data_IF_214860283826
#
_entry.id   IF_214860283826
#
_cell.length_a   1.000
_cell.length_b   1.000
_cell.length_c   1.000
_cell.angle_alpha   90.00
_cell.angle_beta   90.00
_cell.angle_gamma   90.00
#
_symmetry.space_group_name_H-M   'P 1'
#
loop_
_entity.id
_entity.type
_entity.pdbx_description
1 polymer ?
#
# COMPACT_ATOMS: atom_id res chain seq x y z
N UNK A 1 8.06 -2.06 11.65
CA UNK A 1 8.36 -0.81 11.23
C UNK A 1 8.41 -0.94 9.48
N UNK A 2 8.09 -0.58 8.59
CA UNK A 2 7.95 0.04 7.60
C UNK A 2 7.27 -1.51 6.83
N UNK A 3 6.53 -2.00 7.08
CA UNK A 3 5.77 -3.34 6.31
C UNK A 3 4.90 -2.74 5.41
N UNK A 4 4.03 -1.55 5.41
CA UNK A 4 3.56 -1.23 4.27
C UNK A 4 4.32 -0.85 3.49
N UNK A 5 5.40 0.06 3.76
CA UNK A 5 6.54 0.80 2.40
C UNK A 5 6.99 -0.59 1.75
N UNK A 6 7.28 -1.67 2.77
CA UNK A 6 8.04 -3.38 1.98
C UNK A 6 6.67 -3.72 1.09
N UNK A 7 5.67 -3.97 1.30
CA UNK A 7 4.77 -4.29 0.30
C UNK A 7 4.14 -3.21 -0.59
N UNK A 8 4.59 -2.34 -0.34
CA UNK A 8 4.59 -1.64 -1.83
C UNK A 8 5.71 -1.42 -2.37
N UNK A 9 7.26 -1.43 -2.11
CA UNK A 9 7.88 -1.71 -2.99
C UNK A 9 8.13 -3.16 -3.82
N UNK A 10 7.59 -3.87 -2.90
CA UNK A 10 7.66 -5.32 -3.89
C UNK A 10 6.40 -5.15 -4.93
N UNK A 11 5.64 -4.07 -5.07
CA UNK A 11 4.62 -4.09 -5.66
C UNK A 11 5.00 -3.28 -6.75
N UNK A 12 6.58 -2.41 -6.58
CA UNK A 12 6.49 -1.38 -7.70
C UNK A 12 5.69 -0.21 -7.38
N UNK A 13 4.98 -0.10 -6.61
CA UNK A 13 4.21 0.91 -6.63
C UNK A 13 5.01 2.53 -5.87
N UNK A 14 4.32 3.63 -6.71
CA UNK A 14 4.52 4.29 -5.79
C UNK A 14 3.93 4.82 -5.11
N UNK A 15 4.19 6.10 -4.23
CA UNK A 15 3.15 6.23 -3.04
C UNK A 15 1.92 6.79 -3.76
N UNK A 16 2.00 7.34 -4.65
CA UNK A 16 0.63 7.83 -4.78
C UNK A 16 -0.39 6.82 -5.68
N UNK A 17 0.90 5.72 -6.23
CA UNK A 17 -0.21 4.93 -7.07
C UNK A 17 -1.08 3.80 -5.88
N UNK A 18 -0.37 3.53 -4.74
CA UNK A 18 -0.22 2.81 -3.44
C UNK A 18 -1.89 3.59 -2.94
N UNK A 19 -1.82 4.69 -2.33
CA UNK A 19 -3.34 5.53 -2.49
C UNK A 19 -4.08 5.55 -3.37
N UNK A 20 -3.89 5.69 -5.03
CA UNK A 20 -5.00 5.64 -5.27
C UNK A 20 -5.41 4.12 -5.51
N UNK A 21 -4.94 2.99 -5.29
CA UNK A 21 -5.58 2.05 -5.60
C UNK A 21 -6.15 1.45 -4.20
N UNK A 22 -5.54 1.92 -3.18
CA UNK A 22 -6.97 1.84 -1.80
C UNK A 22 -7.55 2.65 -1.52
N UNK A 23 -7.89 3.61 -2.39
CA UNK A 23 -8.89 4.86 -2.60
C UNK A 23 -8.76 5.87 -1.21
N UNK A 24 -7.28 6.18 -0.78
CA UNK A 24 -7.86 7.07 0.25
C UNK A 24 -6.52 8.72 -0.18
N UNK A 25 -6.12 9.77 0.19
CA UNK A 25 -5.46 10.36 -0.19
C UNK A 25 -4.13 10.26 -0.09
N UNK A 26 -2.98 10.64 -0.74
CA UNK A 26 -1.52 10.69 -0.52
C UNK A 26 -1.05 11.02 0.54
N UNK A 27 -1.50 12.01 0.89
CA UNK A 27 -1.37 12.35 2.41
C UNK A 27 -1.54 11.59 3.74
N UNK A 28 -2.57 10.45 3.30
CA UNK A 28 -3.19 9.78 4.15
C UNK A 28 -2.27 8.45 4.40
N UNK A 29 -1.95 8.06 3.01
CA UNK A 29 -1.18 7.06 2.83
C UNK A 29 0.15 7.39 3.30
N UNK A 30 0.60 8.60 2.82
CA UNK A 30 1.91 8.98 3.42
C UNK A 30 2.23 8.57 5.29
N UNK A 31 0.86 9.53 5.94
CA UNK A 31 0.41 9.24 7.33
C UNK A 31 1.13 7.73 7.40
N UNK A 32 0.12 7.03 7.09
CA UNK A 32 -0.03 5.27 7.65
C UNK A 32 1.52 4.83 7.50
N UNK A 33 2.27 5.23 6.43
CA UNK A 33 3.66 4.80 6.21
C UNK A 33 4.35 5.22 7.12
N UNK A 34 4.13 6.59 7.74
CA UNK A 34 5.57 7.38 8.43
C UNK A 34 4.97 6.79 10.14
N UNK A 35 3.82 6.88 10.24
CA UNK A 35 3.85 6.77 11.77
C UNK A 35 3.40 5.07 12.31
N UNK A 36 4.15 4.58 13.46
CA UNK A 36 4.40 3.28 13.15
C UNK A 36 3.18 3.27 14.43
N UNK A 37 2.62 4.23 15.05
CA UNK A 37 1.61 4.21 16.07
C UNK A 37 0.17 3.90 15.23
N UNK A 38 0.19 4.31 13.38
CA UNK A 38 -0.98 3.53 13.41
C UNK A 38 -0.85 2.27 12.73
N UNK A 39 -0.38 1.63 12.90
CA UNK A 39 0.34 0.04 12.42
C UNK A 39 -0.77 -1.14 13.00
N UNK A 40 -1.14 -0.52 14.40
CA UNK A 40 -2.25 -1.62 15.29
C UNK A 40 -3.58 -1.12 14.87
N UNK A 41 -4.09 -0.21 13.74
CA UNK A 41 -5.47 0.52 13.65
C UNK A 41 -6.01 -0.62 12.54
N UNK A 42 -7.28 -0.40 12.80
CA UNK A 42 -8.07 -1.69 11.83
C UNK A 42 -7.45 -0.86 10.08
N UNK A 43 -7.44 0.29 10.07
CA UNK A 43 -7.24 0.85 8.22
C UNK A 43 -6.21 0.69 7.91
N UNK A 44 -4.76 0.66 9.05
CA UNK A 44 -4.01 -0.03 8.81
C UNK A 44 -3.68 -1.33 8.04
N UNK A 45 -4.55 -2.01 9.01
CA UNK A 45 -4.58 -3.58 8.29
C UNK A 45 -5.14 -3.99 7.25
N UNK A 46 -6.46 -3.05 6.38
CA UNK A 46 -6.88 -2.83 5.57
C UNK A 46 -6.38 -2.66 4.69
N UNK A 47 -5.53 -1.69 4.82
CA UNK A 47 -5.12 -0.98 3.70
C UNK A 47 -3.40 -1.87 3.03
N UNK A 48 -3.15 -2.19 4.79
CA UNK A 48 -1.68 -3.60 4.12
C UNK A 48 -2.47 -4.77 3.48
N UNK A 49 -3.88 -4.92 4.11
CA UNK A 49 -4.23 -6.27 2.66
C UNK A 49 -4.42 -5.60 1.63
N UNK A 50 -5.22 -4.69 1.59
CA UNK A 50 -5.64 -4.61 -0.32
C UNK A 50 -4.23 -4.17 -0.81
N UNK A 51 -3.37 -3.81 0.04
CA UNK A 51 -1.98 -3.31 -1.29
C UNK A 51 -1.53 -4.83 -1.31
N UNK A 52 -1.36 -5.86 -0.31
CA UNK A 52 -0.66 -7.27 -0.86
C UNK A 52 -1.34 -7.90 -1.80
N UNK A 53 -2.65 -7.51 -2.07
CA UNK A 53 -3.89 -8.61 -3.13
C UNK A 53 -3.58 -7.64 -4.06
N UNK A 54 -3.12 -6.93 -4.38
CA UNK A 54 -2.36 -5.97 -6.00
C UNK A 54 -1.41 -6.70 -6.49
N UNK A 55 -1.83 -7.41 -7.76
CA UNK A 55 -1.39 -8.36 -8.44
C UNK A 55 -0.60 -7.47 -9.90
N UNK A 56 0.16 -6.77 -9.91
CA UNK A 56 1.06 -6.18 -10.80
C UNK A 56 1.37 -7.30 -11.96
N UNK A 57 1.45 -8.40 -11.68
CA UNK A 57 2.06 -9.36 -12.57
C UNK A 57 1.49 -9.69 -13.63
N UNK A 58 -0.34 -9.42 -13.54
CA UNK A 58 -0.89 -9.61 -14.41
C UNK A 58 -0.37 -9.03 -15.77
N UNK A 59 0.18 -7.96 -15.65
CA UNK A 59 0.50 -7.29 -17.17
C UNK A 59 1.26 -8.60 -17.24
N UNK A 60 1.64 -8.76 -17.15
CA UNK A 60 2.52 -9.63 -18.10
C UNK A 60 1.49 -10.50 -18.32
N UNK A 61 0.54 -10.79 -17.85
CA UNK A 61 -0.19 -11.93 -19.15
C UNK A 61 -0.56 -10.98 -20.06
N UNK A 62 -0.33 -9.95 -19.92
CA UNK A 62 -0.19 -9.31 -21.52
C UNK A 62 0.16 -10.78 -21.90
N UNK A 63 0.50 -11.49 -21.98
CA UNK A 63 1.08 -11.92 -22.70
C UNK A 63 0.10 -12.32 -23.56
#
# INVERSE_FOLDING_TARGET
>A
MGELKNIRKEKKLTQQQAADLIGISLRSYKSYENDEDKSESIKYKYILQKLSEVNLIDEENGI
#
